data_IF_229721758950
#
_entry.id   IF_229721758950
#
_cell.length_a   1.000
_cell.length_b   1.000
_cell.length_c   1.000
_cell.angle_alpha   90.00
_cell.angle_beta   90.00
_cell.angle_gamma   90.00
#
_symmetry.space_group_name_H-M   'P 1'
#
loop_
_entity.id
_entity.type
_entity.pdbx_description
1 polymer ?
#
# COMPACT_ATOMS: atom_id res chain seq x y z
N UNK A 1 30.98 39.73 36.83
CA UNK A 1 31.48 38.53 36.19
C UNK A 1 31.26 37.52 37.35
N UNK A 2 30.50 36.33 37.36
CA UNK A 2 30.43 34.98 37.66
C UNK A 2 30.78 33.69 37.39
N UNK A 3 31.62 32.88 37.60
CA UNK A 3 32.52 32.47 36.68
C UNK A 3 31.39 31.14 37.25
N UNK A 4 31.74 30.11 35.75
CA UNK A 4 31.22 28.63 35.68
C UNK A 4 31.03 27.97 36.66
N UNK A 5 30.69 26.98 37.43
CA UNK A 5 30.74 25.79 37.74
C UNK A 5 30.34 24.78 37.00
N UNK A 6 31.00 24.21 36.45
CA UNK A 6 30.48 22.44 35.64
C UNK A 6 30.50 21.55 36.71
N UNK A 7 29.38 21.19 36.44
CA UNK A 7 29.03 19.44 36.49
C UNK A 7 28.10 18.98 36.25
N UNK A 8 27.70 17.97 35.51
CA UNK A 8 26.55 17.32 34.94
C UNK A 8 26.73 15.94 35.86
N UNK A 9 25.60 14.83 35.14
CA UNK A 9 24.46 14.50 35.19
C UNK A 9 24.25 12.70 36.30
N UNK A 10 23.68 12.40 36.50
CA UNK A 10 22.98 11.21 37.17
C UNK A 10 21.39 10.82 37.40
N UNK A 11 20.96 9.98 36.54
CA UNK A 11 19.84 9.17 36.71
C UNK A 11 18.21 9.97 37.37
N UNK A 12 17.56 9.73 36.09
CA UNK A 12 16.34 8.44 36.30
C UNK A 12 15.31 9.20 36.86
N UNK A 13 14.20 8.96 35.32
CA UNK A 13 13.07 8.57 35.55
C UNK A 13 11.80 9.32 36.06
N UNK A 14 10.85 9.68 35.20
CA UNK A 14 9.46 9.39 35.53
C UNK A 14 8.43 10.20 34.28
N UNK A 15 8.05 9.69 33.26
CA UNK A 15 6.75 10.52 32.62
C UNK A 15 6.18 9.92 33.36
N UNK A 16 4.64 10.97 33.55
CA UNK A 16 3.33 10.89 32.89
C UNK A 16 2.92 12.19 32.54
N UNK A 17 2.52 12.40 31.03
CA UNK A 17 1.13 12.64 30.62
C UNK A 17 -0.11 13.31 30.30
N UNK A 18 0.28 13.81 29.50
CA UNK A 18 -0.47 15.14 28.75
C UNK A 18 -2.08 14.54 28.30
N UNK A 19 -2.93 15.20 29.01
CA UNK A 19 -4.15 15.15 28.71
C UNK A 19 -4.40 16.02 27.05
N UNK A 20 -4.57 15.64 26.00
CA UNK A 20 -5.22 16.46 24.80
C UNK A 20 -6.47 16.01 24.68
N UNK A 21 -7.41 16.20 25.06
CA UNK A 21 -8.49 16.31 24.28
C UNK A 21 -8.34 16.92 22.82
N UNK A 22 -8.57 16.21 21.76
CA UNK A 22 -9.41 16.99 20.21
C UNK A 22 -9.66 15.88 19.43
N UNK A 23 -10.76 16.18 18.84
CA UNK A 23 -10.85 15.66 17.23
C UNK A 23 -10.63 14.62 16.46
N UNK A 24 -12.07 14.06 16.12
CA UNK A 24 -11.86 12.81 15.05
C UNK A 24 -13.39 12.04 14.95
N UNK A 25 -14.64 12.56 14.67
CA UNK A 25 -15.68 11.96 14.05
C UNK A 25 -15.08 11.28 13.14
N UNK A 26 -14.03 10.21 13.25
CA UNK A 26 -13.70 9.50 12.21
C UNK A 26 -14.79 9.03 11.31
N UNK A 27 -15.98 9.09 10.49
CA UNK A 27 -16.49 8.81 8.90
C UNK A 27 -15.73 7.27 8.85
N UNK A 28 -15.83 6.32 9.51
CA UNK A 28 -14.95 5.08 9.08
C UNK A 28 -15.02 4.69 7.65
N UNK A 29 -14.41 5.22 6.63
CA UNK A 29 -13.94 4.60 5.38
C UNK A 29 -14.21 3.07 5.39
N UNK A 30 -15.51 2.56 5.61
CA UNK A 30 -15.90 1.54 5.55
C UNK A 30 -15.63 0.69 3.82
N UNK A 31 -14.31 0.64 3.74
CA UNK A 31 -13.21 0.16 2.93
C UNK A 31 -14.38 -0.71 2.15
N UNK A 32 -13.95 -1.58 0.94
CA UNK A 32 -14.64 -3.04 0.28
C UNK A 32 -15.45 -4.04 1.44
N UNK A 33 -16.21 -4.11 1.32
CA UNK A 33 -16.81 -4.97 2.84
C UNK A 33 -16.12 -6.14 2.71
N UNK A 34 -15.23 -6.58 3.66
CA UNK A 34 -14.33 -7.49 3.46
C UNK A 34 -15.66 -9.00 3.25
N UNK A 35 -15.62 -9.41 2.32
CA UNK A 35 -16.18 -10.51 1.68
C UNK A 35 -15.65 -11.86 2.07
N UNK A 36 -16.22 -12.81 3.17
CA UNK A 36 -15.98 -13.61 3.74
C UNK A 36 -16.05 -14.64 2.50
N UNK A 37 -15.31 -15.52 2.82
CA UNK A 37 -15.98 -16.57 1.95
C UNK A 37 -16.66 -17.11 2.33
N UNK A 38 -17.72 -18.38 1.45
CA UNK A 38 -19.18 -19.10 1.32
C UNK A 38 -18.58 -19.93 2.71
N UNK A 39 -17.81 -20.45 2.72
CA UNK A 39 -17.57 -21.47 4.08
C UNK A 39 -17.32 -20.65 5.15
N UNK A 40 -16.19 -19.61 5.44
CA UNK A 40 -16.49 -18.66 6.33
C UNK A 40 -17.18 -18.48 7.08
N UNK A 41 -18.22 -17.96 5.97
CA UNK A 41 -19.39 -17.46 6.32
C UNK A 41 -20.64 -18.61 7.13
N UNK A 42 -20.30 -19.48 6.31
CA UNK A 42 -21.25 -20.88 6.92
C UNK A 42 -20.76 -21.44 8.40
N UNK A 43 -19.60 -21.41 8.72
CA UNK A 43 -18.74 -21.31 9.89
C UNK A 43 -19.82 -20.15 11.01
N UNK A 44 -19.78 -18.54 10.90
CA UNK A 44 -19.65 -17.75 11.66
C UNK A 44 -21.15 -17.81 11.90
N UNK A 45 -21.99 -18.58 10.70
CA UNK A 45 -23.11 -18.43 11.08
C UNK A 45 -24.05 -19.88 12.25
N UNK A 46 -23.47 -20.47 11.39
CA UNK A 46 -23.39 -22.15 12.90
C UNK A 46 -23.15 -21.67 14.15
N UNK A 47 -22.09 -21.19 14.18
CA UNK A 47 -21.39 -20.70 15.84
C UNK A 47 -22.52 -19.64 16.14
N UNK A 48 -22.80 -18.72 15.64
CA UNK A 48 -23.79 -17.67 16.28
C UNK A 48 -25.48 -18.14 16.22
N UNK A 49 -26.29 -19.22 15.66
CA UNK A 49 -27.24 -19.79 15.92
C UNK A 49 -27.30 -20.48 17.03
N UNK A 50 -26.18 -21.43 17.38
CA UNK A 50 -25.98 -22.07 18.15
C UNK A 50 -25.50 -21.15 19.67
N UNK A 51 -25.33 -19.44 19.75
CA UNK A 51 -25.08 -18.70 21.03
C UNK A 51 -26.36 -18.46 21.04
N UNK A 52 -27.03 -18.23 19.82
CA UNK A 52 -28.16 -17.50 19.65
C UNK A 52 -29.28 -18.40 20.61
N UNK A 53 -29.96 -19.56 20.04
CA UNK A 53 -30.17 -20.53 20.98
C UNK A 53 -30.23 -20.70 22.07
N UNK A 54 -29.18 -20.64 22.83
CA UNK A 54 -28.70 -20.18 24.04
C UNK A 54 -28.36 -19.28 25.08
N UNK A 55 -28.67 -18.11 24.47
CA UNK A 55 -28.98 -16.57 24.41
C UNK A 55 -30.87 -16.66 25.06
N UNK A 56 -31.43 -17.25 23.98
CA UNK A 56 -32.73 -17.59 23.97
C UNK A 56 -33.31 -18.11 25.14
N UNK A 57 -32.43 -19.30 25.49
CA UNK A 57 -32.91 -20.15 26.50
C UNK A 57 -32.73 -19.30 28.32
N UNK A 58 -31.82 -17.94 27.99
CA UNK A 58 -31.40 -17.38 29.12
C UNK A 58 -32.17 -16.12 29.37
N UNK A 59 -33.03 -15.99 28.08
CA UNK A 59 -34.15 -14.77 28.32
C UNK A 59 -35.48 -15.17 28.67
N UNK A 60 -35.92 -16.75 28.69
CA UNK A 60 -36.82 -17.04 29.63
C UNK A 60 -37.13 -16.74 30.83
N UNK A 61 -38.66 -16.15 30.88
CA UNK A 61 -38.70 -16.35 32.60
C UNK A 61 -38.71 -17.39 33.57
N UNK A 62 -39.25 -19.03 32.93
CA UNK A 62 -38.25 -19.82 33.49
C UNK A 62 -36.98 -20.54 33.90
N UNK A 63 -36.06 -19.66 32.81
CA UNK A 63 -35.00 -19.48 32.97
C UNK A 63 -34.02 -19.52 34.58
N UNK A 64 -34.60 -18.57 35.34
CA UNK A 64 -34.49 -17.99 36.60
C UNK A 64 -35.26 -18.88 37.99
N UNK A 65 -35.73 -19.99 37.69
CA UNK A 65 -36.25 -21.33 38.16
C UNK A 65 -35.27 -22.11 38.42
N UNK A 66 -34.76 -22.42 37.29
CA UNK A 66 -33.38 -23.68 37.31
C UNK A 66 -32.80 -23.57 38.48
N UNK A 67 -31.60 -24.42 39.32
CA UNK A 67 -30.98 -24.42 40.05
C UNK A 67 -29.74 -23.59 39.58
N UNK A 68 -28.86 -23.01 40.68
CA UNK A 68 -27.97 -21.72 40.07
C UNK A 68 -26.90 -22.60 39.75
N UNK A 69 -26.40 -23.66 40.17
CA UNK A 69 -25.18 -24.31 39.29
C UNK A 69 -25.90 -24.64 37.46
N UNK A 70 -27.15 -24.87 37.24
CA UNK A 70 -27.38 -24.68 35.96
C UNK A 70 -27.39 -23.99 35.73
N UNK A 71 -27.80 -22.84 35.59
CA UNK A 71 -28.03 -21.42 35.12
C UNK A 71 -26.55 -21.23 35.09
N UNK A 72 -25.65 -21.03 35.73
CA UNK A 72 -24.21 -20.84 35.76
C UNK A 72 -23.38 -21.70 34.17
N UNK A 73 -23.90 -22.66 34.51
CA UNK A 73 -23.51 -23.79 33.43
C UNK A 73 -23.88 -22.86 31.86
N UNK A 74 -24.64 -22.49 32.19
CA UNK A 74 -25.69 -22.16 30.52
C UNK A 74 -25.11 -20.52 30.04
N UNK A 75 -24.72 -20.16 31.27
CA UNK A 75 -24.03 -18.66 31.47
C UNK A 75 -22.50 -18.77 31.07
N UNK A 76 -22.09 -19.89 31.36
CA UNK A 76 -20.80 -20.10 30.78
C UNK A 76 -20.38 -20.71 29.43
N UNK A 77 -21.25 -21.72 29.06
CA UNK A 77 -21.31 -22.21 27.55
C UNK A 77 -21.49 -20.96 26.57
N UNK A 78 -22.60 -19.96 27.04
CA UNK A 78 -22.62 -18.64 26.33
C UNK A 78 -21.45 -17.74 26.24
N UNK A 79 -21.08 -17.60 27.35
CA UNK A 79 -19.36 -17.09 27.00
C UNK A 79 -18.40 -17.73 26.57
N UNK A 80 -17.83 -19.01 26.39
CA UNK A 80 -17.44 -19.56 25.62
C UNK A 80 -17.97 -19.73 24.44
N UNK A 81 -19.11 -19.90 23.96
CA UNK A 81 -19.41 -19.41 22.69
C UNK A 81 -18.70 -18.22 21.67
N UNK A 82 -19.38 -16.95 22.78
CA UNK A 82 -19.05 -15.87 22.29
C UNK A 82 -17.79 -15.62 22.04
N UNK A 83 -16.65 -15.97 22.78
CA UNK A 83 -15.36 -16.00 22.86
C UNK A 83 -15.13 -16.67 21.12
N UNK A 84 -15.24 -17.58 20.91
CA UNK A 84 -14.99 -18.34 20.30
C UNK A 84 -15.51 -18.33 18.60
N UNK A 85 -16.60 -17.45 18.87
CA UNK A 85 -17.26 -16.78 17.42
C UNK A 85 -16.44 -15.50 17.32
N UNK A 86 -15.78 -14.62 18.16
CA UNK A 86 -14.93 -13.44 18.30
C UNK A 86 -13.96 -13.62 17.66
N UNK A 87 -12.78 -15.14 18.21
CA UNK A 87 -11.66 -15.33 18.00
C UNK A 87 -11.57 -15.67 16.27
N UNK A 88 -12.68 -16.62 16.46
CA UNK A 88 -12.88 -17.24 14.44
C UNK A 88 -13.04 -15.87 13.49
N UNK A 89 -14.02 -14.74 13.99
CA UNK A 89 -14.33 -14.25 13.03
C UNK A 89 -12.70 -13.25 12.93
N UNK A 90 -12.12 -12.46 14.06
CA UNK A 90 -11.21 -12.23 13.98
C UNK A 90 -9.94 -12.84 12.94
N UNK A 91 -9.75 -13.94 13.38
CA UNK A 91 -8.90 -14.79 12.55
C UNK A 91 -9.47 -14.79 11.05
N UNK A 92 -10.57 -14.79 10.33
CA UNK A 92 -11.11 -15.05 9.07
C UNK A 92 -10.78 -13.43 8.81
N UNK A 93 -11.25 -12.65 9.60
CA UNK A 93 -10.73 -11.44 9.01
C UNK A 93 -9.33 -11.03 8.63
N UNK A 94 -8.67 -11.21 8.95
CA UNK A 94 -7.00 -11.31 9.02
C UNK A 94 -6.59 -12.32 8.12
N UNK A 95 -7.24 -13.58 8.16
CA UNK A 95 -6.42 -14.29 6.86
C UNK A 95 -7.28 -13.70 5.62
N UNK A 96 -8.31 -12.87 5.53
CA UNK A 96 -8.75 -12.50 4.22
C UNK A 96 -7.95 -11.72 3.73
N UNK A 97 -7.73 -10.36 4.80
CA UNK A 97 -7.13 -9.45 5.03
C UNK A 97 -5.48 -9.52 3.82
N UNK A 98 -5.02 -10.49 4.44
CA UNK A 98 -3.39 -11.03 4.37
C UNK A 98 -3.49 -11.99 2.89
N UNK A 99 -4.60 -12.32 2.27
CA UNK A 99 -4.90 -13.03 1.31
C UNK A 99 -5.19 -11.92 0.09
N UNK A 100 -5.82 -10.69 0.58
CA UNK A 100 -6.22 -9.64 -0.48
C UNK A 100 -4.47 -8.98 -0.76
N UNK A 101 -3.69 -8.64 0.60
CA UNK A 101 -1.93 -8.46 0.03
C UNK A 101 -1.52 -8.91 -0.74
N UNK A 102 -1.51 -10.54 -0.88
CA UNK A 102 -0.20 -11.50 -1.41
C UNK A 102 -1.36 -11.47 -2.56
N UNK A 103 -2.34 -11.08 -2.88
CA UNK A 103 -3.03 -11.63 -4.34
C UNK A 103 -2.34 -10.12 -5.09
N UNK A 104 -2.20 -8.71 -4.14
CA UNK A 104 -2.19 -7.15 -4.78
C UNK A 104 -0.81 -7.55 -5.45
N UNK A 105 0.07 -8.23 -3.86
CA UNK A 105 1.15 -8.04 -4.68
C UNK A 105 2.13 -9.46 -5.79
N UNK A 106 1.07 -9.98 -5.74
CA UNK A 106 1.56 -10.75 -6.90
C UNK A 106 1.11 -10.30 -8.43
N UNK A 107 -0.03 -10.10 -8.00
CA UNK A 107 -0.60 -9.09 -9.37
C UNK A 107 0.55 -7.84 -10.05
N UNK A 108 1.04 -7.35 -8.61
CA UNK A 108 2.23 -6.24 -8.95
C UNK A 108 3.23 -6.62 -9.23
N UNK A 109 3.66 -7.74 -9.21
CA UNK A 109 5.15 -8.58 -9.50
C UNK A 109 5.05 -8.99 -10.95
N UNK A 110 3.56 -9.76 -11.71
CA UNK A 110 3.25 -9.90 -12.66
C UNK A 110 3.33 -8.80 -13.73
N UNK A 111 2.50 -7.31 -13.37
CA UNK A 111 2.85 -6.31 -14.01
C UNK A 111 4.07 -5.85 -14.33
N UNK A 112 4.70 -5.69 -13.69
CA UNK A 112 6.83 -5.43 -13.38
C UNK A 112 7.00 -6.25 -14.47
N UNK A 113 7.01 -7.43 -14.16
CA UNK A 113 7.74 -8.11 -15.58
C UNK A 113 7.46 -8.11 -16.73
N UNK A 114 5.83 -7.91 -16.56
CA UNK A 114 5.43 -7.28 -18.21
C UNK A 114 5.90 -5.86 -18.93
N UNK A 115 5.97 -5.17 -18.09
CA UNK A 115 6.21 -3.58 -18.15
C UNK A 115 8.00 -3.87 -18.56
N UNK A 116 8.49 -4.52 -17.77
CA UNK A 116 10.28 -5.38 -17.98
C UNK A 116 10.26 -5.54 -19.46
N UNK A 117 9.32 -6.39 -20.04
CA UNK A 117 9.56 -6.84 -21.12
C UNK A 117 9.28 -5.98 -22.46
N UNK A 118 7.94 -5.65 -22.09
CA UNK A 118 7.87 -4.18 -23.35
C UNK A 118 9.02 -3.30 -23.01
N UNK A 119 9.67 -2.69 -22.26
CA UNK A 119 10.77 -2.20 -21.91
C UNK A 119 11.85 -2.01 -22.99
N UNK A 120 12.07 -4.04 -22.76
CA UNK A 120 13.26 -4.50 -23.14
C UNK A 120 13.13 -4.40 -25.07
N UNK A 121 11.90 -4.60 -25.32
CA UNK A 121 11.56 -4.87 -26.31
C UNK A 121 11.30 -3.41 -27.42
N UNK A 122 10.95 -2.64 -27.02
CA UNK A 122 11.14 -1.39 -27.00
C UNK A 122 12.41 -0.28 -27.39
N UNK A 123 13.41 -0.95 -26.24
CA UNK A 123 15.11 -0.40 -26.49
C UNK A 123 15.67 -1.40 -27.66
N UNK A 124 15.29 -3.20 -27.93
CA UNK A 124 15.63 -3.27 -28.85
C UNK A 124 15.07 -2.62 -30.66
N UNK A 125 14.12 -2.40 -30.42
CA UNK A 125 13.31 -1.70 -31.96
C UNK A 125 13.86 -0.21 -31.80
N UNK A 126 14.55 0.37 -30.85
CA UNK A 126 14.95 1.90 -30.88
C UNK A 126 16.48 1.85 -31.36
N UNK A 127 16.94 0.45 -30.94
CA UNK A 127 18.20 0.02 -30.82
C UNK A 127 18.84 -0.54 -32.63
N UNK A 128 17.82 -0.92 -33.21
CA UNK A 128 17.51 -0.90 -34.73
C UNK A 128 17.22 -0.22 -35.45
N UNK A 129 17.00 0.53 -35.31
CA UNK A 129 16.16 2.16 -35.78
C UNK A 129 16.69 3.54 -35.70
N UNK A 130 18.23 3.11 -35.09
CA UNK A 130 19.19 3.81 -34.62
C UNK A 130 19.88 4.24 -36.41
N UNK A 131 19.87 5.51 -36.90
CA UNK A 131 20.67 5.59 -37.86
C UNK A 131 22.18 4.95 -37.83
N UNK A 132 22.75 4.22 -38.71
CA UNK A 132 23.77 3.88 -39.06
C UNK A 132 24.74 5.13 -39.10
N UNK A 133 26.04 5.21 -38.30
CA UNK A 133 26.71 6.49 -38.33
C UNK A 133 27.46 6.30 -40.14
N UNK A 134 27.05 7.31 -41.13
CA UNK A 134 27.40 6.77 -42.30
C UNK A 134 28.89 7.74 -41.93
N UNK A 135 29.87 6.53 -42.13
CA UNK A 135 31.25 7.04 -42.29
C UNK A 135 31.60 8.35 -42.69
N UNK A 136 32.13 9.60 -41.90
CA UNK A 136 32.41 10.47 -42.22
C UNK A 136 33.60 10.21 -43.58
N UNK A 137 33.33 10.49 -44.97
CA UNK A 137 34.40 10.47 -45.37
C UNK A 137 35.23 11.46 -45.16
N UNK A 138 36.58 11.45 -44.59
CA UNK A 138 37.94 12.41 -44.56
C UNK A 138 38.04 12.94 -45.91
N UNK A 139 38.38 14.44 -46.32
CA UNK A 139 39.12 14.54 -47.43
C UNK A 139 40.48 14.73 -47.01
N UNK A 140 41.33 13.82 -47.34
CA UNK A 140 42.87 14.20 -47.56
C UNK A 140 42.54 14.38 -48.86
N UNK A 141 43.04 15.70 -49.38
CA UNK A 141 43.93 16.10 -50.56
C UNK A 141 44.38 17.64 -50.12
N UNK A 142 45.70 17.78 -50.46
CA UNK A 142 46.75 18.56 -50.57
C UNK A 142 46.47 19.16 -51.89
N UNK A 143 46.55 20.35 -52.25
CA UNK A 143 47.17 21.23 -53.46
C UNK A 143 47.25 22.62 -53.01
N UNK A 144 48.82 22.59 -52.81
CA UNK A 144 49.51 24.17 -53.45
C UNK A 144 49.23 25.17 -54.33
N UNK A 145 49.32 26.13 -54.55
CA UNK A 145 49.63 27.40 -55.30
C UNK A 145 48.96 28.58 -54.99
N UNK A 146 48.99 29.91 -54.73
CA UNK A 146 49.40 31.02 -55.67
C UNK A 146 48.16 31.84 -55.62
N UNK A 147 48.00 32.77 -54.77
CA UNK A 147 48.02 34.29 -54.91
C UNK A 147 47.58 34.98 -56.23
N UNK A 148 46.51 35.75 -55.76
CA UNK A 148 45.90 37.16 -56.33
C UNK A 148 44.59 37.21 -56.54
N UNK A 149 43.80 38.14 -55.61
CA UNK A 149 43.56 39.42 -56.02
C UNK A 149 42.46 39.60 -56.94
N UNK A 150 41.03 39.52 -56.13
CA UNK A 150 40.17 40.89 -56.55
C UNK A 150 39.15 41.36 -55.78
N UNK A 151 38.53 42.70 -55.83
CA UNK A 151 37.61 43.17 -54.49
C UNK A 151 36.75 43.28 -55.30
N UNK A 152 35.38 43.52 -54.55
CA UNK A 152 34.29 44.18 -55.85
C UNK A 152 32.80 43.30 -55.52
N UNK A 153 31.94 43.27 -54.90
CA UNK A 153 30.98 44.56 -54.79
C UNK A 153 30.23 44.11 -53.82
N UNK A 154 29.74 45.02 -52.95
CA UNK A 154 28.26 45.46 -52.27
C UNK A 154 27.32 45.86 -53.06
N UNK A 155 26.27 45.75 -52.43
CA UNK A 155 24.74 46.75 -52.92
C UNK A 155 24.17 45.78 -54.18
N UNK A 156 22.65 45.88 -54.36
CA UNK A 156 21.05 46.21 -53.32
C UNK A 156 20.38 46.28 -54.49
N UNK A 157 19.02 45.83 -53.77
CA UNK A 157 17.68 46.55 -54.29
C UNK A 157 17.43 45.85 -55.91
N UNK A 158 16.31 45.10 -56.24
CA UNK A 158 15.49 45.63 -56.38
C UNK A 158 14.47 44.70 -57.38
N UNK A 159 13.43 43.99 -56.65
CA UNK A 159 12.22 43.99 -57.52
C UNK A 159 10.83 43.62 -56.63
N UNK A 160 10.26 44.73 -56.22
CA UNK A 160 9.07 45.54 -56.13
C UNK A 160 8.58 46.43 -56.37
N UNK A 161 7.69 46.61 -57.47
CA UNK A 161 7.25 47.14 -58.34
C UNK A 161 8.06 47.77 -59.64
#
# INVERSE_FOLDING_TARGET
>A
MPETVNSPPASEYASSAGRSNSSGSSTSSRGPRKKFKPEQKYILNDMWEKYEKLGEHRLKPSFFLYPQAFQKRVVDTCNKRARTYNNMYRYFVEQNEQESRDRAELQAFRQAHTAQQAAQGAAEQASEQAPEPVPEQAPEQAAEGTVEETVEQAAEEAAAT
#
